data_IF_140160413963
#
_entry.id   IF_140160413963
#
_cell.length_a   1.000
_cell.length_b   1.000
_cell.length_c   1.000
_cell.angle_alpha   90.00
_cell.angle_beta   90.00
_cell.angle_gamma   90.00
#
_symmetry.space_group_name_H-M   'P 1'
#
loop_
_entity.id
_entity.type
_entity.pdbx_description
1 polymer ?
#
# COMPACT_ATOMS: atom_id res chain seq x y z
N UNK A 1 6.00 -5.39 2.73
CA UNK A 1 5.73 -6.59 3.53
C UNK A 1 6.91 -6.34 4.44
N UNK A 2 7.31 -7.21 5.91
CA UNK A 2 8.46 -6.93 6.81
C UNK A 2 8.53 -8.76 7.02
N UNK A 3 10.27 -9.07 6.57
CA UNK A 3 9.90 -10.83 6.58
C UNK A 3 9.58 -10.87 8.02
N UNK A 4 9.76 -10.37 9.17
CA UNK A 4 9.98 -10.49 10.60
C UNK A 4 8.83 -10.62 10.69
N UNK A 5 7.69 -10.07 10.34
CA UNK A 5 6.01 -10.52 10.90
C UNK A 5 5.72 -11.81 10.39
N UNK A 6 6.50 -12.38 8.64
CA UNK A 6 6.27 -13.71 8.76
C UNK A 6 6.98 -14.86 9.66
N UNK A 7 8.11 -13.86 9.98
CA UNK A 7 8.83 -15.05 10.71
C UNK A 7 7.43 -14.97 12.27
N UNK A 8 7.31 -14.14 12.73
CA UNK A 8 6.46 -13.76 13.98
C UNK A 8 5.22 -14.76 13.49
N UNK A 9 4.71 -15.03 12.38
CA UNK A 9 3.45 -15.71 12.21
C UNK A 9 4.05 -17.25 12.41
N UNK A 10 5.30 -17.47 12.35
CA UNK A 10 5.90 -19.44 12.10
C UNK A 10 6.00 -19.60 11.51
N UNK A 11 5.89 -19.22 10.03
CA UNK A 11 6.18 -19.57 8.62
C UNK A 11 7.89 -20.10 8.23
N UNK A 12 7.89 -21.31 7.94
CA UNK A 12 9.34 -21.62 7.48
C UNK A 12 9.58 -20.01 6.52
N UNK A 13 10.81 -20.59 6.62
CA UNK A 13 12.22 -19.26 5.79
C UNK A 13 11.66 -19.64 4.51
N UNK A 14 11.54 -20.92 3.72
CA UNK A 14 11.63 -20.99 2.31
C UNK A 14 9.84 -20.36 1.98
N UNK A 15 9.09 -20.55 3.01
CA UNK A 15 7.54 -20.27 2.43
C UNK A 15 7.36 -18.26 2.71
N UNK A 16 8.43 -17.99 3.66
CA UNK A 16 9.02 -15.93 3.84
C UNK A 16 9.55 -15.97 2.39
N UNK A 17 10.38 -16.64 2.10
CA UNK A 17 11.22 -15.92 0.94
C UNK A 17 10.78 -16.10 -0.26
N UNK A 18 9.42 -17.59 -0.67
CA UNK A 18 8.29 -16.91 -1.95
C UNK A 18 7.64 -16.31 -1.57
N UNK A 19 6.85 -15.80 -0.59
CA UNK A 19 6.00 -14.45 -0.09
C UNK A 19 6.92 -13.44 -0.56
N UNK A 20 7.55 -13.49 -0.14
CA UNK A 20 8.50 -11.73 0.09
C UNK A 20 8.73 -11.76 -1.45
N UNK A 21 9.25 -12.61 -2.64
CA UNK A 21 9.42 -12.52 -3.27
C UNK A 21 8.54 -12.67 -4.24
N UNK A 22 7.22 -12.59 -4.43
CA UNK A 22 5.70 -12.71 -4.88
C UNK A 22 5.14 -11.23 -4.58
N UNK A 23 5.41 -10.75 -3.28
CA UNK A 23 5.31 -9.52 -2.35
C UNK A 23 5.89 -8.16 -3.25
N UNK A 24 7.01 -8.68 -3.37
CA UNK A 24 8.26 -7.80 -3.91
C UNK A 24 7.93 -7.54 -5.82
N UNK A 25 7.46 -8.38 -6.33
CA UNK A 25 6.90 -8.52 -7.80
C UNK A 25 5.54 -7.89 -8.03
N UNK A 26 4.99 -8.01 -7.19
CA UNK A 26 3.61 -6.87 -7.26
C UNK A 26 3.85 -5.06 -6.57
N UNK A 27 4.91 -5.14 -5.88
CA UNK A 27 5.24 -3.88 -5.53
C UNK A 27 5.80 -3.50 -6.40
N UNK A 28 7.03 -3.89 -7.43
CA UNK A 28 7.27 -3.68 -8.64
C UNK A 28 6.65 -3.88 -9.79
N UNK A 29 5.45 -4.49 -10.12
CA UNK A 29 4.56 -4.31 -10.88
C UNK A 29 3.39 -3.13 -10.81
N UNK A 30 3.69 -2.54 -9.17
CA UNK A 30 2.80 -1.82 -9.13
C UNK A 30 3.61 -0.21 -9.44
N UNK A 31 5.00 -0.21 -9.35
CA UNK A 31 5.09 0.73 -9.40
C UNK A 31 5.78 1.17 -10.99
N UNK A 32 5.76 -0.03 -11.70
CA UNK A 32 5.86 0.11 -13.32
C UNK A 32 4.98 0.78 -13.61
N UNK A 33 3.46 0.28 -12.99
CA UNK A 33 1.79 1.39 -13.38
C UNK A 33 2.08 2.43 -13.54
N UNK A 34 2.60 2.67 -12.07
CA UNK A 34 2.58 4.49 -11.47
C UNK A 34 3.17 5.40 -12.60
N UNK A 35 4.40 4.53 -13.19
CA UNK A 35 4.79 5.08 -14.27
C UNK A 35 4.71 5.71 -15.36
N UNK A 36 4.04 4.33 -15.67
CA UNK A 36 3.19 4.53 -16.68
C UNK A 36 1.65 5.41 -16.55
N UNK A 37 1.33 5.63 -15.88
CA UNK A 37 0.08 6.77 -15.67
C UNK A 37 1.15 7.57 -15.56
N UNK A 38 1.83 8.24 -14.64
CA UNK A 38 2.67 9.36 -14.93
C UNK A 38 3.25 9.60 -16.55
N UNK A 39 3.89 8.98 -17.19
CA UNK A 39 4.21 8.55 -18.82
C UNK A 39 3.09 9.25 -19.21
N UNK A 40 1.78 8.74 -19.16
CA UNK A 40 0.26 9.23 -19.68
C UNK A 40 -0.13 11.00 -19.25
N UNK A 41 0.28 10.91 -18.06
CA UNK A 41 -0.75 12.32 -17.55
C UNK A 41 0.56 13.44 -18.50
N UNK A 42 1.88 13.35 -18.65
CA UNK A 42 2.61 14.14 -18.92
C UNK A 42 1.96 14.34 -20.44
N UNK A 43 1.98 13.12 -21.54
CA UNK A 43 1.30 12.88 -22.84
C UNK A 43 0.23 13.99 -22.67
N UNK A 44 -0.29 14.00 -22.09
CA UNK A 44 -2.14 14.63 -21.75
C UNK A 44 -1.39 16.23 -21.62
N UNK A 45 -0.60 16.30 -20.86
CA UNK A 45 -0.37 17.70 -20.64
C UNK A 45 0.33 18.29 -22.11
N UNK A 46 1.07 17.67 -23.01
CA UNK A 46 1.74 18.10 -23.76
C UNK A 46 0.96 18.51 -24.61
N UNK A 47 -0.31 17.31 -25.41
CA UNK A 47 -1.61 17.38 -26.12
C UNK A 47 -2.67 18.51 -25.37
N UNK A 48 -2.97 19.12 -24.43
CA UNK A 48 -3.76 20.10 -24.11
C UNK A 48 -2.85 21.68 -24.61
N UNK A 49 -1.12 21.39 -24.31
CA UNK A 49 -0.56 22.67 -24.93
C UNK A 49 -0.39 22.66 -26.45
N UNK A 50 -0.51 21.50 -27.19
CA UNK A 50 -0.89 21.40 -28.34
C UNK A 50 -2.12 21.98 -29.16
N UNK A 51 -3.40 21.62 -28.28
CA UNK A 51 -4.50 21.84 -28.66
C UNK A 51 -5.06 23.53 -28.75
N UNK A 52 -4.14 24.22 -27.16
CA UNK A 52 -4.16 25.57 -27.04
C UNK A 52 -3.69 26.45 -28.06
N UNK A 53 -2.43 25.47 -28.85
CA UNK A 53 -1.87 26.29 -30.33
C UNK A 53 -2.68 25.97 -31.21
N UNK A 54 -2.89 24.99 -31.97
CA UNK A 54 -4.49 24.60 -32.88
C UNK A 54 -5.65 25.80 -32.13
N UNK A 55 -6.06 26.17 -31.41
CA UNK A 55 -7.34 26.78 -31.24
C UNK A 55 -6.91 28.38 -31.48
N UNK A 56 -5.58 28.83 -31.15
CA UNK A 56 -5.31 30.06 -31.33
C UNK A 56 -4.89 30.43 -32.88
N UNK A 57 -4.48 29.08 -33.68
CA UNK A 57 -4.24 29.41 -35.12
C UNK A 57 -6.17 29.01 -35.45
N UNK A 58 -6.69 28.24 -35.40
CA UNK A 58 -8.20 28.31 -35.81
C UNK A 58 -8.69 29.66 -35.91
N UNK A 59 -8.69 29.94 -34.64
CA UNK A 59 -9.16 31.20 -34.49
C UNK A 59 -8.75 32.87 -35.61
N UNK A 60 -7.45 32.97 -35.80
CA UNK A 60 -6.67 33.59 -36.37
C UNK A 60 -7.17 33.28 -38.19
N UNK A 61 -7.48 32.26 -38.36
CA UNK A 61 -8.04 31.75 -39.60
C UNK A 61 -9.41 31.57 -39.81
N UNK A 62 -10.16 32.01 -38.72
CA UNK A 62 -11.81 32.12 -38.89
C UNK A 62 -11.88 33.92 -38.51
N UNK A 63 -10.89 34.60 -38.69
CA UNK A 63 -10.94 35.93 -38.90
C UNK A 63 -11.78 36.57 -40.20
N UNK A 64 -12.97 37.11 -40.15
CA UNK A 64 -13.64 37.26 -41.32
C UNK A 64 -15.22 37.04 -41.23
N UNK A 65 -15.59 36.23 -40.26
CA UNK A 65 -16.80 35.71 -39.91
C UNK A 65 -17.65 35.58 -38.68
N UNK A 66 -18.27 36.66 -38.28
CA UNK A 66 -18.93 37.16 -37.41
C UNK A 66 -19.42 35.67 -36.59
N UNK A 67 -20.27 34.78 -37.35
CA UNK A 67 -20.86 33.54 -36.67
C UNK A 67 -19.67 32.90 -36.22
N UNK A 68 -18.50 32.20 -36.76
CA UNK A 68 -17.53 31.47 -36.52
C UNK A 68 -16.81 31.81 -35.41
N UNK A 69 -16.80 33.22 -35.44
CA UNK A 69 -15.80 34.47 -34.29
C UNK A 69 -17.11 34.11 -32.66
N UNK A 70 -18.34 33.89 -33.04
CA UNK A 70 -19.00 33.37 -31.90
C UNK A 70 -18.78 31.92 -31.48
N UNK A 71 -18.62 31.13 -32.38
CA UNK A 71 -18.90 29.65 -31.96
C UNK A 71 -17.82 29.59 -31.16
N UNK A 72 -16.32 30.14 -31.83
CA UNK A 72 -14.69 30.05 -31.10
C UNK A 72 -14.50 30.60 -30.26
N UNK A 73 -15.77 31.73 -29.49
CA UNK A 73 -15.99 32.32 -28.30
C UNK A 73 -16.02 31.44 -27.57
N UNK A 74 -17.40 30.57 -27.94
CA UNK A 74 -18.14 29.48 -27.08
C UNK A 74 -16.81 28.18 -26.52
N UNK A 75 -16.38 28.01 -27.81
CA UNK A 75 -15.51 26.58 -27.99
C UNK A 75 -14.38 27.10 -27.28
N UNK A 76 -13.99 28.21 -27.33
CA UNK A 76 -12.81 28.74 -25.93
C UNK A 76 -12.74 28.59 -24.92
N UNK A 77 -14.03 28.96 -23.85
CA UNK A 77 -14.38 29.52 -22.94
C UNK A 77 -14.67 27.83 -22.35
N UNK A 78 -15.53 27.25 -23.01
CA UNK A 78 -15.76 25.58 -22.86
C UNK A 78 -14.33 24.94 -22.74
N UNK A 79 -13.27 24.95 -23.71
CA UNK A 79 -12.20 24.23 -23.42
C UNK A 79 -11.44 25.08 -22.52
N UNK A 80 -11.65 26.22 -22.04
CA UNK A 80 -10.55 26.62 -20.99
C UNK A 80 -11.04 26.19 -19.50
N UNK A 81 -12.23 25.78 -19.29
CA UNK A 81 -13.01 25.17 -18.23
C UNK A 81 -12.39 23.91 -18.23
N UNK A 82 -12.84 23.07 -19.16
CA UNK A 82 -12.61 21.84 -19.37
C UNK A 82 -10.77 21.34 -18.65
N UNK A 83 -10.35 22.35 -19.14
CA UNK A 83 -8.35 22.05 -19.27
C UNK A 83 -8.42 22.71 -17.73
N UNK A 84 -9.15 23.50 -16.65
CA UNK A 84 -8.71 23.63 -15.85
C UNK A 84 -9.16 22.29 -14.69
N UNK A 85 -10.16 22.26 -15.43
CA UNK A 85 -10.44 20.72 -14.25
C UNK A 85 -9.86 19.73 -14.62
N UNK A 86 -9.27 19.53 -15.60
CA UNK A 86 -8.26 18.40 -16.29
C UNK A 86 -6.67 18.63 -15.82
N UNK A 87 -6.27 19.66 -15.89
CA UNK A 87 -5.09 20.35 -15.34
C UNK A 87 -5.40 19.72 -13.52
N UNK A 88 -6.39 20.32 -12.87
CA UNK A 88 -6.56 19.62 -11.69
C UNK A 88 -6.06 18.45 -10.84
N UNK A 89 -7.16 17.38 -12.02
CA UNK A 89 -7.16 16.22 -11.64
C UNK A 89 -5.47 15.63 -12.13
N UNK A 90 -5.01 16.10 -13.26
CA UNK A 90 -3.57 15.28 -14.04
C UNK A 90 -2.76 16.01 -12.31
N UNK A 91 -2.53 17.19 -11.29
CA UNK A 91 -2.17 17.39 -10.31
C UNK A 91 -2.62 16.50 -9.38
N UNK A 92 -3.81 16.58 -8.89
CA UNK A 92 -4.10 15.65 -7.62
C UNK A 92 -3.82 14.36 -8.12
N UNK A 93 -4.21 13.85 -9.45
CA UNK A 93 -3.20 12.09 -9.29
C UNK A 93 -1.51 12.17 -9.70
N UNK A 94 -0.83 12.48 -9.58
CA UNK A 94 0.23 12.90 -9.42
C UNK A 94 1.04 13.15 -8.43
N UNK A 95 0.29 14.61 -7.45
CA UNK A 95 0.15 14.70 -5.73
C UNK A 95 -0.02 13.03 -5.23
N UNK A 96 -0.71 12.39 -5.46
CA UNK A 96 -1.60 11.11 -5.16
C UNK A 96 -0.54 9.84 -5.06
N UNK A 97 0.22 10.19 -6.41
CA UNK A 97 0.73 9.08 -6.85
C UNK A 97 2.41 9.05 -6.04
N UNK A 98 2.79 10.26 -6.27
CA UNK A 98 4.17 10.13 -5.26
C UNK A 98 4.30 10.27 -3.75
N UNK A 99 3.05 10.46 -3.29
CA UNK A 99 2.14 10.53 -1.92
C UNK A 99 2.72 8.96 -1.50
N UNK A 100 1.95 7.75 -2.62
CA UNK A 100 1.24 6.77 -2.07
C UNK A 100 3.32 5.87 -2.55
N UNK A 101 3.79 6.53 -3.51
CA UNK A 101 5.24 5.72 -3.64
C UNK A 101 6.08 6.25 -2.48
N UNK A 102 6.33 7.75 -1.89
CA UNK A 102 7.14 8.36 -0.60
C UNK A 102 6.58 7.03 0.44
N UNK A 103 5.22 6.88 0.53
CA UNK A 103 4.63 5.95 1.83
C UNK A 103 5.09 4.81 2.01
N UNK A 104 5.59 3.72 0.51
CA UNK A 104 5.22 2.46 -0.09
C UNK A 104 6.27 1.96 1.29
N UNK A 105 5.95 1.14 1.92
CA UNK A 105 6.69 0.28 2.89
C UNK A 105 6.82 0.45 3.72
N UNK A 106 6.45 1.95 3.99
CA UNK A 106 6.88 2.71 5.67
C UNK A 106 5.47 2.76 6.36
N UNK A 107 4.29 2.52 5.60
CA UNK A 107 2.93 2.39 6.30
C UNK A 107 2.34 1.48 5.84
N UNK A 108 1.32 0.81 6.84
CA UNK A 108 0.57 -0.08 6.73
C UNK A 108 -0.46 -0.23 5.08
N UNK A 109 -1.25 1.51 5.04
CA UNK A 109 -2.04 1.39 4.15
C UNK A 109 -1.49 2.86 3.82
N UNK A 110 -0.79 2.93 2.68
CA UNK A 110 -0.59 4.02 2.14
C UNK A 110 -2.06 5.34 1.28
N UNK A 111 -2.91 4.28 1.13
CA UNK A 111 -4.08 5.17 0.82
C UNK A 111 -4.88 5.73 1.74
N UNK A 112 -5.04 5.09 3.13
CA UNK A 112 -5.08 6.17 4.18
C UNK A 112 -4.71 7.11 4.26
N UNK A 113 -3.70 6.77 4.57
CA UNK A 113 -2.62 7.78 5.29
C UNK A 113 -2.07 9.28 4.24
N UNK A 114 -2.26 8.42 2.63
CA UNK A 114 -2.20 9.61 1.73
C UNK A 114 -3.80 10.61 1.83
N UNK A 115 -5.01 10.34 2.74
CA UNK A 115 -5.74 11.14 2.73
C UNK A 115 -5.64 11.95 3.87
N UNK A 116 -4.72 11.05 4.67
CA UNK A 116 -4.67 12.52 6.23
C UNK A 116 -3.42 13.45 6.09
N UNK A 117 -2.49 13.24 4.65
CA UNK A 117 -1.66 14.48 4.72
C UNK A 117 -2.48 15.56 4.02
N UNK A 118 -1.97 16.94 4.32
CA UNK A 118 -2.27 18.14 3.67
C UNK A 118 -1.59 18.11 2.24
N UNK A 119 -2.18 17.55 1.11
CA UNK A 119 -1.26 17.82 -0.02
C UNK A 119 -1.27 19.40 -0.29
N UNK A 120 -1.50 20.34 0.29
CA UNK A 120 -1.18 21.80 -0.36
C UNK A 120 0.13 22.41 0.10
N UNK A 121 0.94 21.52 1.08
CA UNK A 121 2.37 21.94 2.02
C UNK A 121 2.93 20.53 1.14
N UNK A 122 3.07 19.85 -0.04
CA UNK A 122 3.59 19.28 -0.71
C UNK A 122 4.40 20.23 -1.76
N UNK A 123 5.48 19.82 -1.44
CA UNK A 123 6.61 20.04 -3.18
C UNK A 123 6.93 18.77 -3.78
N UNK A 124 6.39 18.61 -5.10
CA UNK A 124 6.85 17.77 -6.14
C UNK A 124 8.12 18.15 -6.84
N UNK A 125 9.29 17.57 -6.61
CA UNK A 125 9.86 17.93 -8.03
C UNK A 125 9.98 17.84 -9.33
N UNK A 126 10.99 18.05 -10.01
CA UNK A 126 10.97 18.17 -11.79
C UNK A 126 10.50 16.44 -12.06
N UNK A 127 10.77 15.19 -11.22
CA UNK A 127 11.18 14.05 -11.37
C UNK A 127 9.25 13.32 -11.05
N UNK A 128 8.63 14.57 -10.26
CA UNK A 128 7.37 14.18 -9.88
C UNK A 128 7.51 13.37 -8.38
N UNK A 129 8.70 13.50 -7.89
CA UNK A 129 8.92 12.85 -6.69
C UNK A 129 8.56 13.74 -5.68
N UNK A 130 7.96 13.27 -4.50
CA UNK A 130 7.60 14.05 -3.22
C UNK A 130 9.48 14.92 -2.51
N UNK A 131 9.34 16.31 -2.61
CA UNK A 131 10.99 16.55 -2.43
C UNK A 131 10.77 17.58 -0.65
N UNK A 132 9.83 17.77 -0.51
CA UNK A 132 9.34 18.46 0.64
C UNK A 132 7.56 18.44 1.42
N UNK A 133 7.67 18.49 2.70
CA UNK A 133 6.49 19.20 3.10
C UNK A 133 6.32 17.80 3.58
N UNK A 134 6.12 16.27 3.51
CA UNK A 134 6.10 15.28 3.67
C UNK A 134 6.29 14.59 5.18
N UNK A 135 7.88 15.26 5.28
CA UNK A 135 8.86 14.54 6.90
C UNK A 135 7.70 15.24 7.79
N UNK A 136 7.82 16.30 8.10
CA UNK A 136 7.31 16.60 9.26
C UNK A 136 5.23 16.35 9.57
N UNK A 137 5.14 15.97 8.22
CA UNK A 137 3.36 15.48 8.74
C UNK A 137 3.43 14.32 9.15
N UNK A 138 4.63 13.26 8.60
CA UNK A 138 5.10 11.97 8.87
C UNK A 138 5.01 11.83 10.04
N UNK A 139 5.95 13.10 10.71
CA UNK A 139 6.26 12.81 12.12
C UNK A 139 5.19 13.14 13.45
N UNK A 140 4.07 14.16 13.04
CA UNK A 140 3.11 14.34 13.89
C UNK A 140 2.21 13.44 13.56
N UNK A 141 1.83 12.57 12.21
CA UNK A 141 1.11 11.47 12.46
C UNK A 141 1.78 10.55 12.88
N UNK A 142 3.00 10.12 12.95
CA UNK A 142 3.90 9.00 14.05
C UNK A 142 3.43 9.27 15.18
N UNK A 143 3.30 10.35 15.51
CA UNK A 143 3.19 10.67 17.51
C UNK A 143 1.57 10.85 17.58
N UNK A 144 0.85 10.74 16.62
CA UNK A 144 -1.15 11.14 17.18
C UNK A 144 -1.85 9.61 16.75
N UNK A 145 -0.86 8.68 15.81
CA UNK A 145 -1.38 7.85 14.99
C UNK A 145 -0.30 6.34 14.61
N UNK A 146 0.68 6.11 15.47
CA UNK A 146 1.53 5.53 15.51
C UNK A 146 1.43 4.00 15.21
N UNK A 147 0.06 3.66 15.39
CA UNK A 147 -0.51 2.15 14.55
C UNK A 147 -0.79 2.19 12.68
N UNK A 148 -0.72 3.64 12.40
CA UNK A 148 -0.47 3.24 11.18
C UNK A 148 0.78 3.36 10.38
N UNK A 149 2.13 3.09 10.66
CA UNK A 149 3.16 2.90 10.28
C UNK A 149 3.84 2.39 10.99
N UNK A 150 5.04 1.27 10.25
CA UNK A 150 5.32 0.07 10.79
C UNK A 150 6.63 0.37 10.89
N UNK A 151 6.59 0.09 12.57
CA UNK A 151 8.08 0.12 13.31
C UNK A 151 9.00 -0.52 12.87
N UNK A 152 10.36 0.17 12.44
CA UNK A 152 11.42 0.52 12.06
C UNK A 152 12.61 -0.74 12.61
N UNK A 153 12.19 -1.19 14.19
CA UNK A 153 12.51 -2.32 14.81
C UNK A 153 11.83 -3.36 14.82
N UNK A 154 12.25 -4.87 14.27
CA UNK A 154 11.63 -6.02 14.52
C UNK A 154 11.52 -6.22 16.29
N UNK A 155 10.29 -6.12 16.57
CA UNK A 155 10.36 -6.60 18.39
C UNK A 155 9.97 -5.58 19.27
N UNK A 156 8.65 -5.76 19.83
CA UNK A 156 7.94 -5.98 20.86
C UNK A 156 7.74 -7.06 21.02
N UNK A 157 8.89 -8.27 21.07
CA UNK A 157 8.38 -9.64 21.58
C UNK A 157 7.18 -9.28 23.13
N UNK A 158 5.65 -9.50 22.70
CA UNK A 158 4.74 -10.01 23.69
C UNK A 158 5.34 -11.31 24.54
N UNK A 159 6.47 -10.67 25.24
CA UNK A 159 6.66 -11.46 27.15
C UNK A 159 5.30 -12.04 27.47
N UNK A 160 5.17 -13.15 26.97
CA UNK A 160 3.56 -13.88 26.96
C UNK A 160 3.02 -13.55 28.49
N UNK A 161 1.69 -13.43 29.08
CA UNK A 161 1.19 -13.76 30.40
C UNK A 161 1.17 -15.46 29.89
N UNK A 162 1.89 -15.72 30.68
CA UNK A 162 1.91 -17.14 31.50
C UNK A 162 0.53 -17.59 32.65
N UNK A 163 -0.14 -18.35 32.44
CA UNK A 163 -1.05 -18.53 33.53
C UNK A 163 -0.54 -18.86 34.72
N UNK A 164 -1.06 -18.53 35.67
CA UNK A 164 -0.46 -18.33 37.34
C UNK A 164 -0.82 -19.99 37.31
N UNK A 165 0.44 -20.84 37.95
CA UNK A 165 0.19 -21.86 38.61
C UNK A 165 0.61 -23.01 37.99
N UNK A 166 1.55 -23.59 38.23
CA UNK A 166 2.30 -24.06 39.32
C UNK A 166 3.96 -24.47 38.68
N UNK A 167 4.77 -24.59 39.87
CA UNK A 167 6.29 -24.28 40.02
C UNK A 167 6.36 -26.35 39.18
N UNK A 168 7.82 -26.47 38.32
CA UNK A 168 8.21 -27.58 39.06
C UNK A 168 9.77 -27.15 38.09
N UNK A 169 10.97 -27.54 39.08
CA UNK A 169 12.24 -27.71 38.27
C UNK A 169 12.54 -29.26 38.44
N UNK A 170 13.15 -29.38 37.06
CA UNK A 170 12.96 -30.60 36.77
C UNK A 170 13.61 -31.55 35.08
N UNK A 171 14.05 -31.65 34.48
CA UNK A 171 14.26 -31.76 33.24
C UNK A 171 13.66 -33.30 32.96
N UNK A 172 12.78 -33.73 31.74
CA UNK A 172 12.55 -34.63 30.97
C UNK A 172 11.36 -34.24 29.77
N UNK A 173 12.08 -34.95 28.94
CA UNK A 173 11.93 -34.40 27.15
C UNK A 173 10.22 -34.35 27.22
N UNK A 174 9.66 -33.69 26.44
CA UNK A 174 8.38 -32.84 26.41
C UNK A 174 7.56 -34.48 25.65
N UNK A 175 6.60 -35.28 26.20
CA UNK A 175 6.07 -36.00 25.29
C UNK A 175 4.84 -35.65 24.53
N UNK A 176 5.08 -35.28 22.77
CA UNK A 176 3.77 -34.79 22.36
C UNK A 176 2.85 -35.28 22.78
N UNK A 177 1.55 -34.19 22.59
CA UNK A 177 0.38 -34.47 22.21
C UNK A 177 -0.18 -35.89 21.87
N UNK A 178 0.71 -36.04 20.54
CA UNK A 178 0.39 -36.82 19.50
C UNK A 178 0.82 -38.73 20.13
N UNK A 179 1.76 -38.52 21.21
CA UNK A 179 2.08 -39.79 21.57
C UNK A 179 1.00 -40.39 22.73
N UNK A 180 0.56 -39.50 23.28
CA UNK A 180 -0.75 -39.58 24.41
C UNK A 180 -1.85 -40.13 23.39
N UNK A 181 -2.13 -39.79 22.93
CA UNK A 181 -3.79 -40.00 21.74
C UNK A 181 -3.44 -41.41 21.59
N UNK A 182 -2.08 -41.66 20.63
CA UNK A 182 -1.88 -43.21 20.14
C UNK A 182 -1.83 -43.97 21.17
N UNK A 183 -1.52 -43.87 22.59
CA UNK A 183 -1.64 -44.67 23.59
C UNK A 183 -2.68 -45.05 23.99
N UNK A 184 -3.69 -44.17 24.21
CA UNK A 184 -5.42 -44.26 24.72
C UNK A 184 -6.13 -44.96 23.71
N UNK A 185 -5.24 -44.88 22.51
CA UNK A 185 -6.53 -45.60 21.03
C UNK A 185 -6.10 -47.06 21.26
N UNK A 186 -4.97 -47.43 21.97
CA UNK A 186 -4.11 -48.50 21.95
C UNK A 186 -4.75 -49.61 23.04
N UNK A 187 -5.05 -48.52 23.88
CA UNK A 187 -5.59 -49.37 25.06
C UNK A 187 -7.23 -49.53 25.25
N UNK A 188 -7.95 -48.73 24.42
CA UNK A 188 -9.31 -49.20 24.41
C UNK A 188 -9.40 -49.95 23.56
N UNK A 189 -8.46 -50.31 22.16
CA UNK A 189 -8.56 -51.84 21.23
C UNK A 189 -8.50 -53.12 21.75
N UNK A 190 -8.37 -53.28 22.87
CA UNK A 190 -7.93 -54.66 23.90
C UNK A 190 -9.26 -55.34 24.17
N UNK A 191 -9.54 -56.31 23.92
CA UNK A 191 -11.08 -57.10 24.23
C UNK A 191 -11.09 -57.44 25.43
N UNK A 192 -11.96 -57.13 26.35
CA UNK A 192 -12.13 -58.09 27.62
C UNK A 192 -12.38 -59.20 27.97
N UNK A 193 -11.12 -59.97 28.52
CA UNK A 193 -11.51 -61.19 28.53
C UNK A 193 -12.07 -61.41 30.26
N UNK A 194 -13.42 -61.63 30.40
CA UNK A 194 -14.32 -62.16 31.46
C UNK A 194 -13.94 -63.42 31.72
N UNK A 195 -13.26 -63.41 32.92
CA UNK A 195 -12.67 -64.99 33.68
C UNK A 195 -13.89 -64.96 35.04
N UNK A 196 -14.84 -65.95 34.72
CA UNK A 196 -15.04 -66.03 35.90
C UNK A 196 -14.52 -67.11 37.13
N UNK A 197 -14.24 -66.98 38.29
CA UNK A 197 -13.81 -68.23 39.08
C UNK A 197 -15.14 -68.94 39.74
N UNK A 198 -15.12 -70.30 39.53
CA UNK A 198 -14.80 -71.34 40.73
C UNK A 198 -14.57 -72.64 39.88
#
# INVERSE_FOLDING_TARGET
>A
MKREFLEALGLEKEAIDKIMGEHGKTVEGNKQKLTDVTTSLDDVKAQLAQRDKDLKELKKQAEGSADLQTKFTELETKYNQDKQDFEAKIKETQLTSALKLALAGKVHDADLVATLIDKNTIELGADGNVTKGLDEQIKTLQESKSFLFVPETPGAKIAGTKPAGGSNPGNEPPVSVGANFAKSANEQSKPVETTIWS
#
